data_IF_495675723417
#
_entry.id   IF_495675723417
#
_cell.length_a   1.000
_cell.length_b   1.000
_cell.length_c   1.000
_cell.angle_alpha   90.00
_cell.angle_beta   90.00
_cell.angle_gamma   90.00
#
_symmetry.space_group_name_H-M   'P 1'
#
loop_
_entity.id
_entity.type
_entity.pdbx_description
1 polymer ?
#
# COMPACT_ATOMS: atom_id res chain seq x y z
N UNK A 1 -10.52 -21.70 -27.91
CA UNK A 1 -9.64 -21.11 -27.86
C UNK A 1 -9.16 -20.07 -26.82
N UNK A 2 -8.12 -20.44 -26.05
CA UNK A 2 -7.55 -19.62 -25.00
C UNK A 2 -6.29 -19.46 -25.11
N UNK A 3 -5.72 -18.23 -25.93
CA UNK A 3 -4.48 -17.80 -25.89
C UNK A 3 -4.19 -16.31 -26.28
N UNK A 4 -3.89 -15.67 -24.98
CA UNK A 4 -3.72 -14.54 -24.93
C UNK A 4 -3.40 -13.65 -23.61
N UNK A 5 -3.39 -14.63 -22.66
CA UNK A 5 -3.05 -13.86 -21.47
C UNK A 5 -1.87 -13.95 -20.64
N UNK A 6 -0.51 -14.22 -21.62
CA UNK A 6 0.61 -14.31 -20.91
C UNK A 6 1.69 -13.31 -22.08
N UNK A 7 1.29 -11.87 -21.85
CA UNK A 7 1.89 -10.89 -22.15
C UNK A 7 2.52 -10.45 -20.62
N UNK A 8 3.94 -10.98 -20.74
CA UNK A 8 4.49 -10.30 -20.04
C UNK A 8 4.79 -8.82 -19.54
N UNK A 9 4.51 -8.78 -19.12
CA UNK A 9 4.64 -7.02 -19.14
C UNK A 9 6.53 -6.32 -18.76
N UNK A 10 6.96 -5.79 -19.77
CA UNK A 10 8.16 -5.12 -18.85
C UNK A 10 8.12 -5.06 -17.13
N UNK A 11 7.17 -3.68 -16.96
CA UNK A 11 7.43 -3.56 -15.68
C UNK A 11 7.09 -4.43 -14.89
N UNK A 12 5.71 -5.30 -15.06
CA UNK A 12 4.97 -5.95 -14.05
C UNK A 12 5.57 -7.02 -14.25
N UNK A 13 5.60 -8.05 -13.30
CA UNK A 13 5.53 -9.62 -12.99
C UNK A 13 4.46 -9.89 -12.29
N UNK A 14 3.53 -10.74 -13.42
CA UNK A 14 2.19 -10.99 -12.82
C UNK A 14 2.63 -12.50 -12.63
N UNK A 15 3.07 -12.75 -11.39
CA UNK A 15 3.26 -14.13 -10.70
C UNK A 15 1.75 -15.00 -10.38
N UNK A 16 2.37 -15.75 -12.41
CA UNK A 16 1.48 -17.10 -13.10
C UNK A 16 0.29 -17.12 -11.91
N UNK A 17 -1.05 -16.70 -11.49
CA UNK A 17 -1.97 -17.26 -10.50
C UNK A 17 -2.50 -18.26 -11.47
N UNK A 18 -2.58 -19.22 -10.48
CA UNK A 18 -3.02 -20.64 -10.84
C UNK A 18 -4.95 -20.37 -11.08
N UNK A 19 -5.70 -20.63 -12.16
CA UNK A 19 -6.47 -19.63 -13.08
C UNK A 19 -7.97 -20.26 -11.74
N UNK A 20 -7.25 -22.14 -11.56
CA UNK A 20 -8.20 -22.55 -10.78
C UNK A 20 -8.49 -22.58 -9.21
N UNK A 21 -7.33 -21.73 -8.55
CA UNK A 21 -7.60 -21.35 -7.07
C UNK A 21 -8.43 -20.64 -6.97
N UNK A 22 -8.68 -21.41 -5.79
CA UNK A 22 -10.43 -20.92 -5.19
C UNK A 22 -10.66 -19.98 -4.46
N UNK A 23 -9.33 -19.00 -4.59
CA UNK A 23 -9.00 -17.63 -3.82
C UNK A 23 -8.04 -17.13 -4.28
N UNK A 24 -7.56 -15.68 -4.78
CA UNK A 24 -6.75 -14.81 -5.02
C UNK A 24 -6.57 -13.94 -3.83
N UNK A 25 -5.37 -13.59 -3.90
CA UNK A 25 -4.37 -12.59 -3.36
C UNK A 25 -3.91 -11.60 -3.80
N UNK A 26 -4.08 -10.47 -3.97
CA UNK A 26 -3.77 -9.05 -3.84
C UNK A 26 -3.12 -8.34 -2.59
N UNK A 27 -1.69 -8.18 -2.64
CA UNK A 27 -1.00 -7.51 -1.88
C UNK A 27 -0.21 -6.58 -2.75
N UNK A 28 -0.87 -4.98 -2.03
CA UNK A 28 -0.36 -3.96 -2.70
C UNK A 28 0.64 -3.27 -1.48
N UNK A 29 2.33 -2.98 -2.30
CA UNK A 29 3.04 -2.66 -1.46
C UNK A 29 2.89 -0.84 -1.73
N UNK A 30 1.69 -0.65 -0.93
CA UNK A 30 1.83 1.24 -1.09
C UNK A 30 0.40 2.19 -0.15
N UNK A 31 0.67 3.19 0.61
CA UNK A 31 -0.14 3.55 0.83
C UNK A 31 -1.25 3.66 0.58
N UNK A 32 -2.82 3.52 1.18
CA UNK A 32 -3.30 2.75 0.87
C UNK A 32 -4.78 3.80 -0.17
N UNK A 33 -5.83 3.48 -0.06
CA UNK A 33 -6.91 4.44 -1.45
C UNK A 33 -6.55 5.44 -1.40
N UNK A 34 -5.95 6.60 -0.51
CA UNK A 34 -5.85 7.98 0.13
C UNK A 34 -4.24 8.24 -0.01
N UNK A 35 -3.30 7.43 -0.48
CA UNK A 35 -1.94 7.58 -0.11
C UNK A 35 -1.07 8.79 0.18
N UNK A 36 -1.38 8.80 1.67
CA UNK A 36 -1.20 9.80 2.43
C UNK A 36 -2.15 11.17 1.79
N UNK A 37 -2.60 12.28 2.85
CA UNK A 37 -2.99 13.23 2.68
C UNK A 37 -2.83 14.74 1.89
N UNK A 38 -1.13 14.12 1.45
CA UNK A 38 -0.27 14.89 0.82
C UNK A 38 0.43 14.27 -0.43
N UNK A 39 -0.08 14.83 -1.38
CA UNK A 39 0.01 14.37 -2.72
C UNK A 39 1.45 15.40 -3.18
N UNK A 40 2.68 14.31 -3.11
CA UNK A 40 3.66 15.10 -3.65
C UNK A 40 3.54 16.31 -4.86
N UNK A 41 2.64 15.70 -5.86
CA UNK A 41 2.20 16.55 -6.86
C UNK A 41 1.78 17.94 -6.42
N UNK A 42 1.34 18.50 -5.32
CA UNK A 42 0.81 19.75 -4.78
C UNK A 42 1.94 20.43 -3.76
N UNK A 43 2.69 19.64 -3.78
CA UNK A 43 3.88 20.17 -2.53
C UNK A 43 5.24 21.03 -3.37
N UNK A 44 6.22 21.94 -3.36
CA UNK A 44 6.64 22.62 -2.77
C UNK A 44 7.93 21.49 -2.72
N UNK A 45 8.93 21.47 -3.43
CA UNK A 45 10.42 20.63 -3.11
C UNK A 45 10.81 21.16 -1.96
N UNK A 46 10.58 21.68 -1.46
CA UNK A 46 10.76 22.04 0.03
C UNK A 46 10.12 20.78 0.98
N UNK A 47 8.95 21.17 1.10
CA UNK A 47 8.07 20.41 1.86
C UNK A 47 7.81 18.86 1.34
N UNK A 48 8.26 18.10 0.14
CA UNK A 48 8.61 17.15 0.23
C UNK A 48 10.16 16.26 0.68
N UNK A 49 10.91 17.48 0.65
CA UNK A 49 12.15 17.29 1.75
C UNK A 49 11.55 17.51 3.02
N UNK A 50 11.10 17.95 3.58
CA UNK A 50 10.64 17.81 5.07
C UNK A 50 9.73 16.58 5.55
N UNK A 51 9.04 16.22 4.11
CA UNK A 51 8.20 14.77 4.06
C UNK A 51 9.59 13.64 5.01
N UNK A 52 10.39 13.41 3.49
CA UNK A 52 11.42 12.71 3.24
C UNK A 52 12.44 12.94 4.61
N UNK A 53 12.28 14.06 5.36
CA UNK A 53 13.42 13.73 6.62
C UNK A 53 12.49 13.33 8.18
N UNK A 54 10.99 12.94 7.94
CA UNK A 54 10.23 12.42 8.49
C UNK A 54 10.26 11.14 8.73
N UNK A 55 10.29 10.70 7.49
CA UNK A 55 10.17 9.16 7.15
C UNK A 55 11.33 7.91 8.44
N UNK A 56 12.73 8.89 8.73
CA UNK A 56 13.79 8.84 9.56
C UNK A 56 14.27 6.91 9.09
N UNK A 57 14.53 6.64 7.95
CA UNK A 57 14.76 5.37 7.33
C UNK A 57 16.48 6.07 6.81
N UNK A 58 17.18 5.00 6.70
CA UNK A 58 18.64 5.37 6.68
C UNK A 58 19.08 5.51 4.92
N UNK A 59 17.88 5.33 4.65
CA UNK A 59 17.66 5.21 2.72
C UNK A 59 17.57 6.87 2.36
N UNK A 60 16.98 7.36 2.83
CA UNK A 60 16.27 8.75 2.63
C UNK A 60 17.17 9.50 3.03
N UNK A 61 18.06 8.97 4.08
CA UNK A 61 18.92 10.03 4.80
C UNK A 61 19.96 10.35 3.73
N UNK A 62 20.48 9.29 3.08
CA UNK A 62 21.51 9.40 2.14
C UNK A 62 20.69 10.28 0.67
N UNK A 63 19.53 9.94 0.66
CA UNK A 63 18.88 10.83 -0.49
C UNK A 63 18.92 12.54 -0.34
N UNK A 64 18.30 12.52 1.23
CA UNK A 64 17.78 14.14 0.88
C UNK A 64 19.35 14.92 1.75
N UNK A 65 20.28 14.21 2.05
CA UNK A 65 21.22 14.66 1.73
C UNK A 65 22.40 15.34 0.38
N UNK A 66 21.66 14.45 -0.46
CA UNK A 66 22.64 14.74 -1.80
C UNK A 66 21.56 15.41 -2.96
N UNK A 67 22.04 16.97 -2.96
CA UNK A 67 21.09 17.70 -3.41
C UNK A 67 20.94 17.03 -5.30
N UNK A 68 21.75 16.46 -5.67
CA UNK A 68 21.57 15.71 -6.93
C UNK A 68 20.71 14.92 -6.81
N UNK A 69 20.60 14.15 -5.93
CA UNK A 69 19.83 13.05 -6.04
C UNK A 69 18.43 13.24 -5.37
N UNK A 70 18.06 14.37 -4.85
CA UNK A 70 16.69 14.50 -4.63
C UNK A 70 16.36 15.72 -5.96
N UNK A 71 17.21 16.42 -6.86
CA UNK A 71 16.72 16.64 -8.20
C UNK A 71 16.55 16.01 -8.95
N UNK A 72 17.09 14.18 -8.89
CA UNK A 72 16.41 13.35 -10.03
C UNK A 72 15.57 12.92 -9.26
N UNK A 73 15.03 12.61 -8.42
CA UNK A 73 13.48 11.78 -7.60
C UNK A 73 12.31 12.50 -7.67
N UNK A 74 12.22 13.78 -7.10
CA UNK A 74 11.69 14.76 -7.10
C UNK A 74 10.80 14.71 -8.44
N UNK A 75 10.76 14.82 -9.63
CA UNK A 75 9.75 14.52 -10.95
C UNK A 75 9.37 13.22 -10.95
N UNK A 76 9.75 12.22 -10.43
CA UNK A 76 9.32 10.58 -10.24
C UNK A 76 8.09 10.37 -9.26
N UNK A 77 8.68 11.19 -8.21
CA UNK A 77 7.98 11.05 -6.71
C UNK A 77 6.70 12.15 -7.02
N UNK A 78 6.72 12.91 -7.77
CA UNK A 78 5.55 14.02 -8.50
C UNK A 78 4.57 12.95 -8.96
N UNK A 79 5.40 12.23 -10.33
CA UNK A 79 4.35 11.34 -11.27
C UNK A 79 4.04 10.15 -10.81
N UNK A 80 4.11 9.66 -9.25
CA UNK A 80 3.85 8.72 -9.20
C UNK A 80 2.86 9.30 -8.33
N UNK A 81 2.90 10.58 -7.56
CA UNK A 81 1.95 10.84 -6.77
C UNK A 81 0.96 11.54 -7.68
N UNK A 82 0.88 11.86 -8.52
CA UNK A 82 -0.27 11.89 -9.80
C UNK A 82 -0.91 11.12 -10.00
N UNK A 83 -0.08 9.79 -10.36
CA UNK A 83 -1.02 8.67 -10.30
C UNK A 83 -1.91 8.21 -9.15
N UNK A 84 -1.81 7.81 -8.19
CA UNK A 84 -2.13 7.93 -6.81
C UNK A 84 -3.41 8.67 -6.91
N UNK A 85 -3.16 10.15 -6.61
CA UNK A 85 -4.57 10.98 -6.76
C UNK A 85 -5.63 10.32 -7.86
N UNK A 86 -5.88 10.05 -8.72
CA UNK A 86 -6.82 9.68 -9.94
C UNK A 86 -7.36 8.76 -9.73
N UNK A 87 -6.91 7.44 -8.98
CA UNK A 87 -6.93 6.06 -8.82
C UNK A 87 -7.67 5.56 -7.74
N UNK A 88 -9.26 5.97 -7.78
CA UNK A 88 -10.43 5.35 -7.06
C UNK A 88 -11.54 4.36 -7.96
N UNK A 89 -11.51 2.89 -7.13
CA UNK A 89 -12.55 2.26 -7.93
C UNK A 89 -14.09 3.20 -8.14
N UNK A 90 -14.79 2.99 -9.15
CA UNK A 90 -15.89 3.62 -9.30
C UNK A 90 -17.04 2.87 -8.77
N UNK A 91 -17.13 1.81 -8.22
CA UNK A 91 -17.71 1.49 -7.13
C UNK A 91 -16.97 0.46 -5.75
N UNK A 92 -17.54 0.31 -4.98
CA UNK A 92 -17.28 -0.87 -3.82
C UNK A 92 -17.16 -2.30 -4.11
N UNK A 93 -15.70 -2.66 -3.91
CA UNK A 93 -15.33 -4.23 -4.18
C UNK A 93 -16.13 -5.22 -3.05
N UNK A 94 -16.32 -6.24 -3.80
CA UNK A 94 -16.88 -7.15 -2.97
C UNK A 94 -15.77 -8.47 -2.07
N UNK A 95 -14.30 -7.60 -1.64
CA UNK A 95 -13.43 -8.01 -1.26
C UNK A 95 -13.17 -7.62 0.60
N UNK A 96 -12.37 -8.74 0.92
CA UNK A 96 -12.05 -8.19 2.04
C UNK A 96 -10.94 -7.55 1.90
N UNK A 97 -10.76 -6.40 2.97
CA UNK A 97 -9.49 -5.81 2.82
C UNK A 97 -8.72 -6.09 4.21
N UNK A 98 -7.44 -5.93 4.38
CA UNK A 98 -6.63 -5.93 5.61
C UNK A 98 -5.55 -4.89 5.23
N UNK A 99 -5.44 -3.84 6.29
CA UNK A 99 -4.61 -2.97 6.61
C UNK A 99 -3.61 -2.61 7.55
N UNK A 100 -2.38 -2.47 6.78
CA UNK A 100 -1.49 -2.74 7.94
C UNK A 100 -0.59 -1.52 8.36
N UNK A 101 -0.47 -1.15 9.07
CA UNK A 101 0.20 0.39 9.28
C UNK A 101 1.36 0.21 10.19
N UNK A 102 2.05 1.51 10.59
CA UNK A 102 2.80 1.88 11.67
C UNK A 102 1.78 2.22 12.56
N UNK A 103 2.07 2.03 13.91
CA UNK A 103 1.55 2.72 15.15
C UNK A 103 2.22 4.54 15.17
N UNK A 104 2.89 4.64 14.77
CA UNK A 104 3.41 6.26 14.86
C UNK A 104 3.42 6.59 14.05
N UNK A 105 2.79 6.55 12.28
CA UNK A 105 2.31 7.04 11.38
C UNK A 105 1.36 7.79 11.57
N UNK A 106 1.27 8.90 11.24
CA UNK A 106 0.74 10.00 11.60
C UNK A 106 -0.73 10.24 10.53
N UNK A 107 -0.43 9.73 9.51
CA UNK A 107 -1.02 9.51 8.23
C UNK A 107 -2.35 8.71 8.75
N UNK A 108 -2.05 7.46 9.58
CA UNK A 108 -2.65 6.25 9.88
C UNK A 108 -3.91 7.30 10.36
N UNK A 109 -5.03 7.92 10.52
CA UNK A 109 -5.90 8.59 11.71
C UNK A 109 -7.15 8.10 10.81
N UNK A 110 -8.12 8.05 12.40
CA UNK A 110 -9.92 7.36 11.72
C UNK A 110 -10.26 7.88 10.39
N UNK A 111 -9.98 9.25 9.90
CA UNK A 111 -10.43 9.62 8.58
C UNK A 111 -9.92 9.15 7.36
N UNK A 112 -8.29 8.44 7.51
CA UNK A 112 -7.70 7.48 6.51
C UNK A 112 -8.53 6.32 6.61
N UNK A 113 -8.28 5.59 8.04
CA UNK A 113 -9.17 4.29 8.04
C UNK A 113 -10.61 4.39 7.33
N UNK A 114 -11.13 5.52 7.43
CA UNK A 114 -12.79 5.11 7.19
C UNK A 114 -12.59 5.39 5.34
N UNK A 115 -11.68 6.01 5.02
CA UNK A 115 -12.01 5.74 3.40
C UNK A 115 -11.70 4.29 2.72
N UNK A 116 -10.74 3.17 3.92
CA UNK A 116 -11.22 2.23 3.54
C UNK A 116 -12.06 1.42 3.50
N UNK A 117 -13.14 2.13 4.76
CA UNK A 117 -14.54 1.49 4.69
C UNK A 117 -15.46 1.98 3.34
N UNK A 118 -15.13 2.39 2.56
CA UNK A 118 -15.57 3.56 1.69
C UNK A 118 -15.36 2.23 0.09
N UNK A 119 -13.94 1.73 0.32
CA UNK A 119 -13.65 0.58 -0.89
C UNK A 119 -14.24 -0.64 -1.19
N UNK A 120 -14.56 -0.92 0.11
CA UNK A 120 -15.56 -2.53 0.01
C UNK A 120 -17.32 -2.41 0.38
N UNK A 121 -18.01 -3.67 -0.35
CA UNK A 121 -19.02 -3.68 0.43
C UNK A 121 -19.08 -4.88 1.72
N UNK A 122 -18.20 -5.26 1.90
CA UNK A 122 -17.90 -6.53 2.96
C UNK A 122 -16.80 -5.84 4.29
N UNK A 123 -17.57 -4.64 4.61
CA UNK A 123 -17.14 -3.33 5.71
C UNK A 123 -17.01 -4.29 6.79
N UNK A 124 -17.76 -5.62 7.06
CA UNK A 124 -17.84 -5.92 8.34
C UNK A 124 -16.47 -6.78 8.56
N UNK A 125 -15.73 -7.38 7.37
CA UNK A 125 -14.43 -8.02 7.42
C UNK A 125 -13.47 -7.10 6.97
N UNK A 126 -13.63 -5.97 7.33
CA UNK A 126 -12.19 -5.02 7.50
C UNK A 126 -11.91 -4.83 8.76
N UNK A 127 -10.32 -5.45 8.38
CA UNK A 127 -9.11 -5.44 9.62
C UNK A 127 -8.13 -4.14 9.59
N UNK A 128 -7.70 -4.02 10.42
CA UNK A 128 -6.33 -2.96 10.45
C UNK A 128 -5.54 -3.88 11.55
N UNK A 129 -4.33 -3.99 10.95
CA UNK A 129 -2.94 -4.08 11.95
C UNK A 129 -2.35 -2.72 11.97
N UNK A 130 -1.68 -2.85 13.45
CA UNK A 130 -0.69 -1.40 13.84
C UNK A 130 0.49 -2.63 14.37
N UNK A 131 1.86 -1.92 13.73
CA UNK A 131 2.79 -2.41 14.18
C UNK A 131 4.00 -1.26 14.39
N UNK A 132 4.94 -1.58 15.30
CA UNK A 132 5.65 -0.81 15.70
C UNK A 132 6.49 0.07 14.70
N UNK A 133 6.50 0.97 14.65
CA UNK A 133 7.05 2.00 14.02
C UNK A 133 6.41 3.21 12.98
N UNK A 134 7.29 3.90 12.18
CA UNK A 134 6.22 4.41 11.14
C UNK A 134 6.22 4.20 9.74
N UNK A 135 6.15 4.85 8.65
CA UNK A 135 5.85 4.61 7.45
C UNK A 135 6.38 3.44 6.85
N UNK A 136 8.01 2.70 7.28
CA UNK A 136 8.78 2.18 7.04
C UNK A 136 8.74 0.77 7.79
N UNK A 137 7.60 0.96 8.93
CA UNK A 137 7.81 -0.69 9.51
C UNK A 137 8.11 -1.91 9.45
N UNK A 138 7.69 -2.09 7.95
CA UNK A 138 7.60 -3.27 7.46
C UNK A 138 9.59 -3.85 7.33
N UNK A 139 10.20 -2.78 7.14
CA UNK A 139 11.50 -3.03 7.45
C UNK A 139 12.02 -3.73 8.98
N UNK A 140 11.67 -3.26 10.25
CA UNK A 140 11.62 -3.74 11.27
C UNK A 140 10.50 -4.99 11.73
N UNK A 141 9.81 -4.91 11.35
CA UNK A 141 8.32 -5.77 11.75
C UNK A 141 8.46 -6.79 10.65
N UNK A 142 9.12 -6.78 9.96
CA UNK A 142 8.64 -8.02 8.76
C UNK A 142 8.54 -9.76 9.35
N UNK A 143 9.11 -9.81 10.35
CA UNK A 143 8.90 -11.35 10.78
C UNK A 143 7.15 -11.33 11.41
N UNK A 144 7.11 -10.47 12.14
CA UNK A 144 5.28 -10.11 12.95
C UNK A 144 4.35 -9.86 11.76
N UNK A 145 4.78 -9.36 10.68
CA UNK A 145 4.05 -8.98 9.62
C UNK A 145 3.37 -10.59 8.86
N UNK A 146 4.74 -11.04 8.52
CA UNK A 146 4.24 -12.61 7.78
C UNK A 146 4.03 -13.31 8.86
N UNK A 147 3.81 -13.63 10.03
CA UNK A 147 2.87 -13.93 11.25
C UNK A 147 1.06 -13.47 10.76
N UNK A 148 1.23 -12.00 11.25
CA UNK A 148 -0.14 -11.71 11.06
C UNK A 148 -0.61 -11.93 9.84
N UNK A 149 0.34 -11.73 8.67
CA UNK A 149 -0.38 -11.98 7.14
C UNK A 149 -1.31 -13.51 7.45
N UNK A 150 -0.37 -14.75 7.69
CA UNK A 150 -0.38 -16.09 7.72
C UNK A 150 -1.53 -16.34 8.46
N UNK A 151 -1.92 -15.54 9.92
CA UNK A 151 -3.34 -15.65 10.59
C UNK A 151 -4.60 -15.00 9.60
N UNK A 152 -4.48 -13.75 9.33
CA UNK A 152 -5.33 -13.41 8.33
C UNK A 152 -5.79 -14.14 7.31
N UNK A 153 -4.76 -15.00 6.68
CA UNK A 153 -4.93 -15.63 5.38
C UNK A 153 -5.88 -16.70 6.22
N UNK A 154 -5.38 -17.61 6.83
CA UNK A 154 -6.18 -18.78 7.30
C UNK A 154 -7.41 -17.85 8.05
N UNK A 155 -8.06 -16.95 8.35
CA UNK A 155 -9.46 -16.75 9.01
C UNK A 155 -10.34 -16.23 7.37
N UNK A 156 -9.85 -15.94 7.01
CA UNK A 156 -9.86 -15.44 5.68
C UNK A 156 -10.54 -16.40 4.93
N UNK A 157 -9.83 -17.66 5.00
CA UNK A 157 -10.27 -19.31 4.23
C UNK A 157 -11.52 -19.75 4.69
N UNK A 158 -11.26 -19.51 6.35
CA UNK A 158 -12.50 -20.29 7.36
C UNK A 158 -13.76 -19.47 7.13
N UNK A 159 -13.83 -17.97 6.97
CA UNK A 159 -14.72 -17.45 6.67
C UNK A 159 -15.39 -18.12 5.38
N UNK A 160 -14.73 -17.94 4.60
CA UNK A 160 -14.91 -18.42 3.05
C UNK A 160 -15.29 -20.31 2.81
N UNK A 161 -15.15 -20.88 3.69
CA UNK A 161 -15.85 -22.44 3.62
C UNK A 161 -16.97 -22.40 4.81
N UNK A 162 -17.57 -21.31 5.19
CA UNK A 162 -18.78 -21.70 5.96
C UNK A 162 -19.99 -20.78 5.05
N UNK A 163 -19.76 -20.42 3.96
CA UNK A 163 -20.68 -20.19 2.57
C UNK A 163 -20.01 -21.13 1.78
#
# INVERSE_FOLDING_TARGET
MASSLNKQHPWFEICHPRPTAKYQVFIFPAAGPTGSNKYYIDMTDAEIIEEFKTMADPITRYIYDEPSYMKMLLPMLRADSQVGKEVLPETPLMISIIVYVGEKEVSANEDYLSKWKELTTLKSLLRVRMFSGHHNFQAECGPQILSCLKQDFNNIISILRMY
#
